data_IF_104451499270
#
_entry.id   IF_104451499270
#
_cell.length_a   1.000
_cell.length_b   1.000
_cell.length_c   1.000
_cell.angle_alpha   90.00
_cell.angle_beta   90.00
_cell.angle_gamma   90.00
#
_symmetry.space_group_name_H-M   'P 1'
#
loop_
_entity.id
_entity.type
_entity.pdbx_description
1 polymer ?
#
# COMPACT_ATOMS: atom_id res chain seq x y z
N UNK A 1 -8.27 4.05 7.88
CA UNK A 1 -7.83 4.70 6.76
C UNK A 1 -6.39 3.27 6.55
N UNK A 2 -6.19 3.04 4.85
CA UNK A 2 -5.56 2.23 4.42
C UNK A 2 -3.83 3.13 3.92
N UNK A 3 -2.63 2.63 4.52
CA UNK A 3 -1.85 3.72 3.72
C UNK A 3 -1.07 1.78 2.96
N UNK A 4 -0.61 2.85 1.31
CA UNK A 4 -0.23 2.05 0.68
C UNK A 4 1.09 2.07 0.60
N UNK A 5 2.25 1.00 0.83
CA UNK A 5 3.53 1.49 0.65
C UNK A 5 4.39 0.63 -0.66
N UNK A 6 5.69 1.02 -0.82
CA UNK A 6 6.17 -0.28 -1.42
C UNK A 6 7.96 -0.59 -0.65
N UNK A 7 8.06 -1.99 -0.79
CA UNK A 7 9.65 -2.14 0.07
C UNK A 7 10.52 -1.76 -0.35
N UNK A 8 10.73 -0.46 -1.42
CA UNK A 8 12.13 0.18 -1.60
C UNK A 8 13.15 -1.18 -1.64
N UNK A 9 12.91 -2.10 -2.19
CA UNK A 9 13.88 -3.72 -2.31
C UNK A 9 13.48 -3.89 -3.93
N UNK A 10 14.56 -3.74 -4.51
CA UNK A 10 14.21 -4.12 -5.58
C UNK A 10 14.35 -5.84 -6.11
N UNK A 11 15.74 -6.46 -5.29
CA UNK A 11 16.19 -7.44 -5.57
C UNK A 11 15.52 -8.48 -4.36
N UNK A 12 14.02 -8.56 -3.43
CA UNK A 12 13.96 -9.43 -3.04
C UNK A 12 12.63 -9.90 -3.07
N UNK A 13 12.07 -10.97 -2.82
CA UNK A 13 10.95 -12.08 -2.94
C UNK A 13 9.88 -11.27 -1.79
N UNK A 14 8.40 -12.05 -1.87
CA UNK A 14 7.87 -11.34 -0.90
C UNK A 14 7.74 -12.25 0.21
N UNK A 15 8.19 -13.39 0.18
CA UNK A 15 9.09 -14.25 1.44
C UNK A 15 10.07 -13.56 2.42
N UNK A 16 11.36 -13.16 1.03
CA UNK A 16 12.48 -12.59 1.90
C UNK A 16 11.99 -11.41 2.71
N UNK A 17 11.11 -10.74 2.33
CA UNK A 17 10.60 -9.01 3.41
C UNK A 17 9.43 -9.88 4.11
N UNK A 18 8.98 -10.90 4.11
CA UNK A 18 8.17 -11.13 5.19
C UNK A 18 9.28 -11.76 6.17
N UNK A 19 10.01 -12.71 6.07
CA UNK A 19 10.89 -13.30 6.85
C UNK A 19 12.21 -12.08 7.43
N UNK A 20 12.50 -11.11 6.74
CA UNK A 20 13.13 -10.22 7.45
C UNK A 20 12.51 -9.20 8.39
N UNK A 21 10.89 -8.64 8.22
CA UNK A 21 9.88 -8.02 9.03
C UNK A 21 10.20 -9.07 10.50
N UNK A 22 9.94 -9.82 10.14
CA UNK A 22 9.56 -11.33 11.32
C UNK A 22 10.65 -11.31 12.40
N UNK A 23 11.68 -10.79 11.86
CA UNK A 23 13.46 -10.59 12.62
C UNK A 23 13.66 -9.04 13.06
N UNK A 24 13.08 -8.47 12.72
CA UNK A 24 12.69 -7.28 13.16
C UNK A 24 11.58 -6.16 13.48
N UNK A 25 10.57 -6.73 14.10
CA UNK A 25 8.98 -6.27 14.51
C UNK A 25 9.00 -5.32 15.10
N UNK A 26 10.58 -5.02 15.91
CA UNK A 26 10.35 -4.01 17.13
C UNK A 26 10.72 -2.83 16.50
N UNK A 27 11.02 -2.35 15.35
CA UNK A 27 11.46 -1.30 14.49
C UNK A 27 10.59 -0.92 13.83
N UNK A 28 10.03 -1.91 12.82
CA UNK A 28 8.51 -1.57 11.96
C UNK A 28 8.03 -2.44 11.36
N UNK A 29 7.01 -2.82 11.10
CA UNK A 29 6.45 -4.06 10.61
C UNK A 29 4.42 -3.26 9.99
N UNK A 30 4.07 -4.16 8.94
CA UNK A 30 2.78 -4.03 8.32
C UNK A 30 2.02 -4.87 8.36
N UNK A 31 0.81 -4.92 7.96
CA UNK A 31 -0.44 -5.79 7.77
C UNK A 31 -0.03 -7.32 6.99
N UNK A 32 0.71 -6.48 5.72
CA UNK A 32 0.09 -7.26 4.52
C UNK A 32 1.18 -7.37 3.87
N UNK A 33 2.03 -8.40 2.85
CA UNK A 33 3.01 -7.92 1.81
C UNK A 33 1.99 -7.90 0.20
N UNK A 34 2.06 -7.72 -0.79
CA UNK A 34 1.62 -7.39 -2.22
C UNK A 34 2.50 -8.43 -3.03
N UNK A 35 2.47 -9.12 -3.71
CA UNK A 35 3.24 -9.15 -5.22
C UNK A 35 2.39 -9.55 -6.14
N UNK A 36 2.67 -10.12 -7.41
CA UNK A 36 1.39 -10.33 -9.17
C UNK A 36 0.92 -11.25 -8.66
N UNK A 37 0.96 -12.58 -7.81
CA UNK A 37 0.31 -13.55 -7.35
C UNK A 37 -0.16 -13.95 -6.05
N UNK A 38 0.56 -13.38 -5.15
CA UNK A 38 -0.24 -13.13 -3.56
C UNK A 38 -0.39 -11.80 -2.97
N UNK A 39 -1.05 -12.33 -1.86
CA UNK A 39 -1.75 -11.11 -0.90
C UNK A 39 -1.74 -11.79 0.32
N UNK A 40 -0.49 -11.31 1.41
CA UNK A 40 -0.15 -12.45 2.40
C UNK A 40 -0.38 -11.89 3.32
N UNK A 41 -1.41 -11.40 4.45
CA UNK A 41 -1.51 -10.78 5.89
C UNK A 41 -0.99 -11.53 6.89
N UNK A 42 0.24 -10.95 7.41
CA UNK A 42 0.98 -11.42 8.42
C UNK A 42 0.35 -10.99 9.52
N UNK A 43 -0.01 -9.64 10.09
CA UNK A 43 -0.52 -9.62 11.34
C UNK A 43 -2.10 -9.18 11.63
N UNK A 44 -2.61 -8.87 12.28
CA UNK A 44 -4.01 -8.23 12.40
C UNK A 44 -4.14 -6.89 12.50
N UNK A 45 -5.29 -6.60 11.55
CA UNK A 45 -6.01 -5.25 10.50
C UNK A 45 -6.48 -4.75 12.57
N UNK A 46 -6.86 -5.31 13.04
CA UNK A 46 -7.79 -4.77 14.29
C UNK A 46 -6.88 -4.31 15.21
N UNK A 47 -5.58 -4.55 15.09
CA UNK A 47 -4.53 -3.86 15.54
C UNK A 47 -3.52 -2.70 14.71
N UNK A 48 -2.63 -1.95 15.83
CA UNK A 48 -2.25 -1.10 15.06
C UNK A 48 -0.72 -1.53 14.09
N UNK A 49 0.08 -1.10 13.30
CA UNK A 49 1.04 -1.54 12.32
C UNK A 49 2.21 -0.29 12.83
N UNK A 50 3.17 -0.19 12.83
CA UNK A 50 4.30 0.56 12.99
C UNK A 50 5.14 0.96 11.88
N UNK A 51 4.73 0.79 10.21
CA UNK A 51 5.23 1.37 9.28
C UNK A 51 5.10 2.53 8.70
N UNK A 52 4.21 3.60 9.29
CA UNK A 52 4.14 4.81 8.90
C UNK A 52 3.89 6.23 9.44
N UNK A 53 4.62 6.01 10.74
CA UNK A 53 5.20 6.48 11.91
C UNK A 53 3.27 7.27 12.74
N UNK A 54 3.14 7.79 13.92
CA UNK A 54 2.29 8.04 14.10
C UNK A 54 1.30 9.75 13.53
N UNK A 55 0.16 10.16 13.57
CA UNK A 55 -1.14 9.55 13.68
C UNK A 55 -0.91 7.95 12.50
N UNK A 56 -0.59 7.52 11.69
CA UNK A 56 -1.07 7.16 10.42
C UNK A 56 -0.88 5.49 11.73
N UNK A 57 0.11 5.41 12.47
CA UNK A 57 0.39 3.17 12.93
C UNK A 57 -0.57 3.30 13.82
N UNK A 58 -1.40 3.87 14.63
CA UNK A 58 -2.85 3.60 15.35
C UNK A 58 -4.29 3.78 14.57
N UNK A 59 -4.01 4.22 13.42
CA UNK A 59 -5.47 4.28 13.04
C UNK A 59 -5.82 3.89 11.49
N UNK A 60 -4.70 2.84 11.30
CA UNK A 60 -4.09 2.72 9.33
C UNK A 60 -3.69 1.18 9.41
N UNK A 61 -4.56 0.66 8.48
CA UNK A 61 -4.27 -0.46 7.87
C UNK A 61 -2.93 -0.29 6.57
N UNK A 62 -1.75 -1.33 7.06
CA UNK A 62 -0.31 -1.02 6.25
C UNK A 62 -0.06 -1.94 5.09
N UNK A 63 0.07 -1.82 4.12
CA UNK A 63 0.66 -2.81 3.57
C UNK A 63 1.72 -2.42 2.43
N UNK A 64 2.46 -3.29 1.94
CA UNK A 64 3.66 -3.58 1.34
C UNK A 64 3.60 -4.02 0.08
N UNK A 65 3.98 -3.65 -1.05
CA UNK A 65 3.68 -3.92 -1.89
C UNK A 65 5.60 -4.10 -2.37
N UNK A 66 5.58 -5.57 -3.19
CA UNK A 66 7.22 -5.93 -3.42
C UNK A 66 7.11 -5.21 -4.74
N UNK A 67 8.61 -4.76 -5.20
CA UNK A 67 8.89 -4.88 -6.18
C UNK A 67 8.72 -5.92 -7.48
N UNK A 68 7.99 -5.52 -8.67
CA UNK A 68 7.63 -7.01 -9.20
C UNK A 68 8.86 -6.36 -10.60
N UNK A 69 8.84 -7.45 -11.86
CA UNK A 69 9.20 -7.26 -13.01
C UNK A 69 8.39 -7.50 -14.20
N UNK A 70 8.34 -7.05 -14.89
CA UNK A 70 7.52 -6.91 -16.37
C UNK A 70 5.52 -6.37 -16.14
N UNK A 71 5.57 -6.06 -17.51
CA UNK A 71 4.82 -5.34 -17.18
C UNK A 71 3.22 -6.16 -17.17
N UNK A 72 3.08 -7.37 -17.32
CA UNK A 72 2.17 -7.94 -16.39
C UNK A 72 1.71 -8.49 -15.04
N UNK A 73 3.09 -8.11 -14.66
CA UNK A 73 3.46 -8.86 -13.38
C UNK A 73 2.71 -7.34 -11.98
N UNK A 74 3.39 -6.50 -12.84
CA UNK A 74 3.09 -5.30 -12.37
C UNK A 74 1.85 -4.45 -12.27
N UNK A 75 0.80 -5.02 -13.47
CA UNK A 75 -0.25 -4.99 -13.26
C UNK A 75 -1.26 -5.49 -12.51
N UNK A 76 -1.03 -7.20 -12.53
CA UNK A 76 -1.24 -7.96 -11.51
C UNK A 76 -1.22 -7.23 -9.48
N UNK A 77 -0.36 -6.45 -9.78
CA UNK A 77 0.13 -6.41 -8.36
C UNK A 77 -0.42 -5.15 -7.91
N UNK A 78 -1.08 -3.99 -8.72
CA UNK A 78 -1.66 -3.02 -8.45
C UNK A 78 -3.33 -3.89 -8.42
N UNK A 79 -3.93 -4.79 -9.36
CA UNK A 79 -4.81 -5.35 -9.00
C UNK A 79 -5.15 -6.08 -7.69
N UNK A 80 -4.13 -6.83 -6.90
CA UNK A 80 -4.35 -7.46 -5.53
C UNK A 80 -3.91 -6.21 -4.43
N UNK A 81 -3.08 -5.12 -4.70
CA UNK A 81 -3.19 -4.17 -4.02
C UNK A 81 -4.60 -3.16 -3.84
N UNK A 82 -5.10 -2.96 -5.01
CA UNK A 82 -6.58 -2.43 -5.02
C UNK A 82 -7.35 -3.30 -4.08
N UNK A 83 -7.36 -4.49 -4.50
CA UNK A 83 -8.56 -5.59 -4.17
C UNK A 83 -8.21 -5.47 -2.23
N UNK A 84 -6.76 -5.78 -1.81
CA UNK A 84 -6.62 -5.45 -0.31
C UNK A 84 -6.91 -4.70 0.20
N UNK A 85 -7.02 -3.26 -0.35
CA UNK A 85 -7.74 -1.92 0.23
C UNK A 85 -9.06 -1.94 0.06
N UNK A 86 -9.49 -2.39 -0.71
CA UNK A 86 -11.22 -2.54 -1.19
C UNK A 86 -11.68 -3.50 0.35
N UNK A 87 -10.95 -4.29 0.39
CA UNK A 87 -11.54 -5.46 0.81
C UNK A 87 -11.46 -4.87 2.67
N UNK A 88 -10.08 -4.65 2.97
CA UNK A 88 -10.41 -3.59 4.39
C UNK A 88 -11.20 -2.61 4.33
N UNK A 89 -11.31 -1.33 3.27
CA UNK A 89 -12.46 -0.37 3.22
C UNK A 89 -13.80 -0.95 3.52
N UNK A 90 -14.00 -1.72 2.78
CA UNK A 90 -15.50 -2.77 2.79
C UNK A 90 -15.51 -3.34 4.44
N UNK A 91 -14.51 -3.97 4.69
CA UNK A 91 -14.36 -4.86 6.79
C UNK A 91 -14.82 -3.31 7.15
N UNK A 92 -14.04 -2.78 7.45
CA UNK A 92 -14.41 -1.33 8.05
C UNK A 92 -15.16 0.07 7.80
N UNK A 93 -16.04 -0.83 6.49
CA UNK A 93 -16.98 0.51 6.30
C UNK A 93 -16.62 1.43 6.13
N UNK A 94 -15.40 1.89 5.43
CA UNK A 94 -14.54 3.01 4.94
C UNK A 94 -15.11 3.00 3.42
N UNK A 95 -15.64 4.26 3.14
CA UNK A 95 -15.65 4.99 1.49
C UNK A 95 -13.99 4.84 1.35
N UNK A 96 -13.64 5.15 -0.41
CA UNK A 96 -12.58 4.74 -0.70
C UNK A 96 -12.64 6.55 -1.24
N UNK A 97 -11.67 7.46 -0.54
CA UNK A 97 -11.29 8.42 -0.64
C UNK A 97 -9.77 8.89 -0.77
N UNK A 98 -9.25 9.62 -1.93
CA UNK A 98 -7.96 10.38 -1.78
C UNK A 98 -7.76 10.71 -0.03
N UNK A 99 -6.59 10.97 0.42
CA UNK A 99 -5.88 11.70 1.54
C UNK A 99 -5.60 13.07 1.40
N UNK A 100 -6.28 13.65 1.97
CA UNK A 100 -6.83 15.30 1.91
C UNK A 100 -5.57 15.94 3.13
N UNK A 101 -4.77 17.26 2.63
CA UNK A 101 -4.30 18.09 3.68
C UNK A 101 -4.93 18.51 4.72
N UNK A 102 -6.07 17.95 5.13
CA UNK A 102 -6.52 18.31 6.64
C UNK A 102 -6.68 16.92 7.24
N UNK A 103 -6.06 16.15 7.04
CA UNK A 103 -6.18 14.53 7.45
C UNK A 103 -7.34 14.01 7.27
N UNK A 104 -8.20 13.92 6.08
CA UNK A 104 -9.38 13.21 5.82
C UNK A 104 -9.08 12.91 4.83
N UNK A 105 -9.96 11.80 4.34
CA UNK A 105 -9.74 10.58 3.14
C UNK A 105 -9.25 9.23 4.07
N UNK A 106 -9.41 8.00 2.71
CA UNK A 106 -9.92 6.42 3.68
C UNK A 106 -8.58 6.12 2.67
N UNK A 107 -7.74 6.52 1.50
CA UNK A 107 -6.63 6.11 1.13
C UNK A 107 -5.25 7.12 0.65
N UNK A 108 -4.54 6.62 1.16
CA UNK A 108 -2.88 6.85 1.85
C UNK A 108 -1.78 6.14 1.08
N UNK A 109 -0.96 7.34 0.71
CA UNK A 109 0.50 6.77 0.30
C UNK A 109 1.34 6.83 1.37
N UNK A 110 2.55 6.23 2.03
CA UNK A 110 2.85 6.96 3.16
C UNK A 110 3.76 8.16 2.68
N UNK A 111 3.89 8.85 1.17
CA UNK A 111 4.21 10.08 1.03
C UNK A 111 2.94 11.22 1.50
N UNK A 112 2.06 10.70 1.39
CA UNK A 112 0.55 11.91 2.03
C UNK A 112 0.84 11.61 3.55
N UNK A 113 1.23 10.27 4.17
CA UNK A 113 1.39 10.59 5.58
C UNK A 113 2.51 11.39 5.56
N UNK A 114 3.67 11.59 5.27
CA UNK A 114 4.61 12.55 5.19
C UNK A 114 4.20 13.97 5.02
N UNK A 115 3.68 14.19 3.97
CA UNK A 115 3.07 15.40 4.12
C UNK A 115 1.85 16.08 4.75
N UNK A 116 0.95 15.40 5.07
CA UNK A 116 -0.35 15.53 6.14
C UNK A 116 0.03 15.35 7.28
N UNK A 117 0.41 14.56 7.43
CA UNK A 117 0.63 14.04 9.37
C UNK A 117 2.05 14.35 9.72
N UNK A 118 3.28 13.90 8.80
CA UNK A 118 4.36 14.21 9.52
C UNK A 118 4.54 13.01 10.15
N UNK A 119 5.96 13.12 10.65
CA UNK A 119 6.77 12.01 11.80
C UNK A 119 7.60 10.73 10.67
N UNK A 120 7.59 11.00 9.49
CA UNK A 120 8.30 10.20 8.40
C UNK A 120 8.59 11.27 7.16
N UNK A 121 9.43 10.78 6.18
CA UNK A 121 9.87 11.10 4.93
C UNK A 121 10.03 10.65 4.10
N UNK A 122 9.21 9.32 3.85
CA UNK A 122 9.55 8.86 2.69
C UNK A 122 8.60 8.89 1.74
N UNK A 123 8.44 8.66 0.77
CA UNK A 123 8.05 9.35 -0.45
C UNK A 123 7.36 7.97 -1.51
N UNK A 124 7.09 6.47 -0.83
CA UNK A 124 6.56 5.74 -1.30
C UNK A 124 4.99 5.69 -1.28
N UNK A 125 4.79 5.22 -2.45
CA UNK A 125 5.11 4.22 -3.49
C UNK A 125 4.92 5.07 -4.90
N UNK A 126 5.32 6.35 -4.97
CA UNK A 126 5.49 7.26 -6.03
C UNK A 126 6.41 6.58 -6.84
N UNK A 127 7.52 6.81 -6.62
CA UNK A 127 8.93 6.34 -7.33
C UNK A 127 8.81 5.04 -7.89
N UNK A 128 8.16 3.78 -7.46
CA UNK A 128 8.39 2.78 -7.82
C UNK A 128 6.78 2.31 -9.10
N UNK A 129 5.75 3.30 -8.54
CA UNK A 129 5.28 3.03 -9.96
C UNK A 129 5.22 3.74 -10.72
N UNK A 130 5.46 5.30 -11.30
CA UNK A 130 5.96 5.92 -12.04
C UNK A 130 6.70 5.69 -12.70
N UNK A 131 8.17 4.79 -12.60
CA UNK A 131 9.19 4.37 -12.77
C UNK A 131 8.69 3.07 -13.68
N UNK A 132 7.66 2.09 -12.74
CA UNK A 132 7.44 0.75 -14.00
C UNK A 132 6.28 1.23 -14.71
N UNK A 133 5.16 2.07 -14.29
CA UNK A 133 4.42 2.63 -15.28
C UNK A 133 5.09 2.83 -16.67
N UNK A 134 6.48 3.71 -16.30
CA UNK A 134 6.68 4.73 -17.41
C UNK A 134 7.05 3.35 -18.50
N UNK A 135 8.28 2.52 -17.71
CA UNK A 135 9.06 1.59 -18.10
C UNK A 135 8.30 0.63 -19.48
N UNK A 136 6.97 -0.06 -18.28
CA UNK A 136 6.33 -1.30 -18.90
C UNK A 136 5.01 -0.74 -20.51
N UNK A 137 4.25 1.04 -19.71
CA UNK A 137 3.19 1.41 -20.88
C UNK A 137 3.28 2.87 -20.86
N UNK A 138 4.59 3.82 -21.05
CA UNK A 138 4.93 4.67 -21.44
C UNK A 138 3.96 5.40 -20.54
N UNK A 139 3.53 5.68 -19.99
CA UNK A 139 2.46 6.56 -18.79
C UNK A 139 3.16 7.12 -17.43
N UNK A 140 2.07 7.67 -16.87
CA UNK A 140 2.28 7.61 -15.53
C UNK A 140 1.55 7.17 -14.74
N UNK A 141 1.89 6.77 -13.11
CA UNK A 141 0.89 5.53 -12.25
C UNK A 141 0.62 6.35 -11.31
N UNK A 142 -0.21 6.82 -10.21
CA UNK A 142 -0.19 7.25 -8.65
C UNK A 142 -1.50 7.29 -8.18
N UNK A 143 -1.35 7.86 -7.01
CA UNK A 143 -2.71 7.61 -6.38
C UNK A 143 -3.92 7.91 -6.69
N UNK A 144 -4.48 8.63 -7.24
CA UNK A 144 -5.55 8.98 -8.51
C UNK A 144 -5.92 7.52 -9.07
N UNK A 145 -5.28 7.41 -9.94
CA UNK A 145 -5.02 6.22 -10.39
C UNK A 145 -5.44 4.68 -9.70
N UNK A 146 -4.83 4.82 -8.88
CA UNK A 146 -5.25 3.88 -7.85
C UNK A 146 -6.50 3.60 -7.18
N UNK A 147 -7.07 5.07 -7.13
CA UNK A 147 -8.27 5.08 -6.65
C UNK A 147 -9.32 4.65 -7.55
N UNK A 148 -9.01 5.18 -8.90
CA UNK A 148 -9.77 4.09 -10.01
C UNK A 148 -9.97 2.82 -9.76
N UNK A 149 -8.71 1.92 -9.26
CA UNK A 149 -8.81 0.42 -8.97
C UNK A 149 -9.17 0.38 -8.00
N UNK A 150 -8.91 1.07 -7.08
CA UNK A 150 -9.22 0.45 -5.59
C UNK A 150 -11.10 0.98 -5.88
N UNK A 151 -11.88 1.78 -6.29
CA UNK A 151 -13.26 2.08 -6.72
C UNK A 151 -13.73 0.81 -6.92
N UNK A 152 -13.23 0.20 -8.21
CA UNK A 152 -13.77 -0.71 -9.09
C UNK A 152 -14.13 -1.78 -8.33
N UNK A 153 -12.77 -2.67 -7.61
CA UNK A 153 -12.84 -3.35 -7.17
C UNK A 153 -13.57 -3.42 -5.49
N UNK A 154 -13.67 -2.40 -4.71
CA UNK A 154 -14.67 -2.02 -3.99
C UNK A 154 -16.09 -2.31 -4.23
N UNK A 155 -16.76 -1.31 -5.39
CA UNK A 155 -17.97 -1.95 -6.27
C UNK A 155 -18.09 -3.66 -6.37
N UNK A 156 -17.30 -4.51 -6.34
CA UNK A 156 -17.37 -5.58 -6.70
C UNK A 156 -17.95 -6.68 -5.27
N UNK A 157 -17.12 -5.64 -4.21
CA UNK A 157 -16.96 -6.94 -2.91
C UNK A 157 -18.59 -6.77 -2.55
N UNK A 158 -19.52 -7.20 -2.25
CA UNK A 158 -20.61 -7.15 -1.49
C UNK A 158 -20.79 -7.31 -0.21
#
# INVERSE_FOLDING_TARGET
MVVVHETANPNDSIWGEINYEKQHYDSAFVHAFVDDNNIIQISDTDHEAWGAAYPANGRAVQFEQVEVYGAWNFARELVNAAYYTAYNMRKYGLTPSLAQSNGTGTLWSHHNVSQYLGGTDHTDPDGYWSNRASRYFGTGYNMSDFLQLVNYEYSKLS
#
